data_IF_046500835447
#
_entry.id   IF_046500835447
#
_cell.length_a   1.000
_cell.length_b   1.000
_cell.length_c   1.000
_cell.angle_alpha   90.00
_cell.angle_beta   90.00
_cell.angle_gamma   90.00
#
_symmetry.space_group_name_H-M   'P 1'
#
loop_
_entity.id
_entity.type
_entity.pdbx_description
1 polymer ?
#
# COMPACT_ATOMS: atom_id res chain seq x y z
N UNK A 1 24.53 -3.02 -9.48
CA UNK A 1 24.29 -4.19 -8.30
C UNK A 1 22.59 -3.96 -8.11
N UNK A 2 21.67 -4.35 -8.94
CA UNK A 2 20.64 -4.01 -9.50
C UNK A 2 19.26 -5.41 -8.74
N UNK A 3 19.71 -6.55 -8.29
CA UNK A 3 19.13 -7.66 -8.17
C UNK A 3 18.03 -7.56 -7.89
N UNK A 4 17.86 -7.23 -6.33
CA UNK A 4 16.75 -7.68 -5.33
C UNK A 4 15.28 -6.11 -4.88
N UNK A 5 16.45 -5.07 -5.08
CA UNK A 5 15.68 -4.07 -4.74
C UNK A 5 14.18 -4.19 -5.83
N UNK A 6 14.76 -4.12 -7.33
CA UNK A 6 14.05 -3.97 -8.65
C UNK A 6 12.98 -5.28 -8.45
N UNK A 7 13.34 -6.52 -7.86
CA UNK A 7 12.41 -7.65 -7.60
C UNK A 7 11.25 -7.26 -6.82
N UNK A 8 11.95 -6.89 -5.25
CA UNK A 8 10.82 -6.50 -4.03
C UNK A 8 9.81 -5.40 -4.98
N UNK A 9 10.37 -4.34 -5.61
CA UNK A 9 9.00 -3.52 -6.19
C UNK A 9 8.46 -4.29 -6.87
N UNK A 10 8.58 -4.61 -8.34
CA UNK A 10 7.66 -5.62 -8.79
C UNK A 10 7.03 -6.29 -8.10
N UNK A 11 7.19 -7.03 -6.88
CA UNK A 11 6.28 -7.47 -6.29
C UNK A 11 5.21 -6.91 -5.46
N UNK A 12 5.88 -5.69 -5.22
CA UNK A 12 4.90 -4.41 -4.34
C UNK A 12 3.66 -3.98 -5.66
N UNK A 13 4.05 -3.76 -6.41
CA UNK A 13 3.68 -3.37 -7.76
C UNK A 13 2.09 -4.71 -8.13
N UNK A 14 2.67 -5.63 -8.11
CA UNK A 14 1.44 -6.99 -8.23
C UNK A 14 0.84 -6.77 -7.33
N UNK A 15 1.18 -6.56 -5.96
CA UNK A 15 0.28 -6.28 -5.33
C UNK A 15 -0.85 -5.04 -5.15
N UNK A 16 -0.21 -4.14 -5.78
CA UNK A 16 -0.98 -2.98 -6.22
C UNK A 16 -2.14 -3.11 -6.68
N UNK A 17 -1.41 -3.82 -7.95
CA UNK A 17 -3.19 -4.38 -8.96
C UNK A 17 -3.60 -5.59 -8.25
N UNK A 18 -3.50 -6.16 -7.66
CA UNK A 18 -4.48 -7.34 -7.00
C UNK A 18 -5.26 -6.64 -5.89
N UNK A 19 -5.18 -5.76 -5.38
CA UNK A 19 -5.78 -4.35 -4.37
C UNK A 19 -6.60 -4.12 -4.94
N UNK A 20 -6.45 -3.48 -6.71
CA UNK A 20 -7.30 -2.62 -7.59
C UNK A 20 -7.88 -3.96 -7.69
N UNK A 21 -8.20 -5.13 -8.75
CA UNK A 21 -8.56 -5.74 -9.00
C UNK A 21 -9.74 -6.63 -8.02
N UNK A 22 -9.59 -6.92 -7.13
CA UNK A 22 -10.42 -7.89 -6.31
C UNK A 22 -10.23 -7.42 -4.72
N UNK A 23 -11.70 -7.24 -4.47
CA UNK A 23 -12.52 -6.94 -3.00
C UNK A 23 -12.14 -7.62 -1.66
N UNK A 24 -11.76 -9.10 -1.45
CA UNK A 24 -11.65 -9.76 -0.59
C UNK A 24 -9.98 -10.60 -0.66
N UNK A 25 -9.81 -10.10 0.67
CA UNK A 25 -7.80 -10.68 0.79
C UNK A 25 -7.31 -12.07 0.37
N UNK A 26 -9.01 -12.84 0.58
CA UNK A 26 -8.33 -14.52 0.01
C UNK A 26 -8.28 -14.52 -1.09
N UNK A 27 -8.74 -13.88 -2.02
CA UNK A 27 -8.82 -13.70 -3.59
C UNK A 27 -7.35 -12.82 -3.95
N UNK A 28 -7.18 -12.00 -3.30
CA UNK A 28 -5.69 -11.34 -3.61
C UNK A 28 -4.68 -11.93 -3.35
N UNK A 29 -4.75 -12.50 -2.22
CA UNK A 29 -3.68 -13.96 -1.64
C UNK A 29 -3.13 -14.69 -2.71
N UNK A 30 -4.55 -15.48 -2.80
CA UNK A 30 -4.29 -16.70 -3.87
C UNK A 30 -3.99 -16.58 -4.91
N UNK A 31 -4.08 -14.85 -5.42
CA UNK A 31 -3.78 -14.41 -6.49
C UNK A 31 -2.63 -14.28 -6.96
N UNK A 32 -2.12 -13.79 -6.08
CA UNK A 32 -0.20 -13.13 -5.29
C UNK A 32 0.44 -14.59 -5.43
N UNK A 33 -0.63 -15.50 -4.78
CA UNK A 33 0.62 -16.44 -4.34
C UNK A 33 1.05 -17.21 -5.48
N UNK A 34 -0.02 -17.49 -6.29
CA UNK A 34 0.59 -17.97 -8.08
C UNK A 34 1.07 -17.27 -8.51
N UNK A 35 1.21 -16.52 -8.82
CA UNK A 35 2.20 -15.51 -9.36
C UNK A 35 3.71 -15.21 -8.81
N UNK A 36 3.64 -15.65 -7.66
CA UNK A 36 4.87 -15.26 -6.22
C UNK A 36 5.65 -17.18 -6.93
N UNK A 37 4.86 -18.08 -6.62
CA UNK A 37 5.06 -19.56 -7.02
C UNK A 37 5.74 -19.43 -8.34
N UNK A 38 5.30 -18.94 -9.86
CA UNK A 38 5.62 -19.08 -10.39
C UNK A 38 7.09 -18.24 -10.93
N UNK A 39 7.48 -17.43 -10.09
CA UNK A 39 8.41 -16.28 -10.02
C UNK A 39 9.82 -16.61 -8.77
N UNK A 40 9.51 -16.78 -7.70
CA UNK A 40 10.48 -17.01 -6.81
C UNK A 40 10.47 -18.20 -5.92
N UNK A 41 11.86 -18.81 -6.19
CA UNK A 41 12.44 -19.81 -5.23
C UNK A 41 11.82 -19.56 -3.61
N UNK A 42 11.93 -20.71 -2.75
CA UNK A 42 11.54 -20.57 -1.38
C UNK A 42 12.80 -19.85 -0.94
N UNK A 43 14.73 -20.00 -1.30
CA UNK A 43 15.01 -18.97 -0.71
C UNK A 43 14.77 -17.54 -0.86
N UNK A 44 14.59 -16.99 -2.38
CA UNK A 44 14.23 -15.97 -2.42
C UNK A 44 12.93 -15.31 -2.15
N UNK A 45 11.84 -16.31 -1.54
CA UNK A 45 11.11 -15.57 -0.85
C UNK A 45 11.15 -15.26 0.56
N UNK A 46 12.32 -15.91 1.40
CA UNK A 46 12.85 -15.75 2.49
C UNK A 46 13.41 -14.32 2.75
N UNK A 47 14.41 -13.87 1.51
CA UNK A 47 15.03 -12.73 1.17
C UNK A 47 13.93 -11.71 0.76
N UNK A 48 13.19 -11.98 -0.10
CA UNK A 48 12.32 -10.88 0.10
C UNK A 48 10.92 -10.51 1.03
N UNK A 49 10.81 -11.56 1.67
CA UNK A 49 10.10 -11.01 3.46
C UNK A 49 10.75 -10.52 4.21
N UNK A 50 12.09 -10.86 4.81
CA UNK A 50 12.88 -9.96 5.40
C UNK A 50 13.17 -8.96 4.74
N UNK A 51 13.72 -8.23 3.47
CA UNK A 51 13.59 -6.88 2.96
C UNK A 51 11.85 -6.26 3.26
N UNK A 52 11.25 -7.00 2.90
CA UNK A 52 9.45 -6.07 3.22
C UNK A 52 9.13 -6.18 4.62
N UNK A 53 9.43 -6.59 5.61
CA UNK A 53 9.81 -6.58 6.71
C UNK A 53 10.37 -5.26 7.23
N UNK A 54 11.30 -5.22 7.38
CA UNK A 54 12.91 -3.90 6.62
C UNK A 54 11.81 -2.33 6.52
N UNK A 55 11.12 -2.82 5.63
CA UNK A 55 10.11 -1.53 4.82
C UNK A 55 9.02 -1.32 5.32
N UNK A 56 8.40 -1.64 6.55
CA UNK A 56 7.26 -1.76 6.90
C UNK A 56 7.33 -0.69 7.86
N UNK A 57 6.27 0.22 7.86
CA UNK A 57 6.40 1.58 9.08
C UNK A 57 5.53 0.80 10.28
N UNK A 58 7.05 1.14 11.15
CA UNK A 58 6.97 1.42 12.97
C UNK A 58 6.35 1.88 13.09
N UNK A 59 5.44 1.83 14.15
CA UNK A 59 4.49 2.62 14.58
C UNK A 59 3.04 2.90 14.60
N UNK A 60 2.61 3.75 15.07
CA UNK A 60 0.87 4.04 15.13
C UNK A 60 0.93 4.65 13.42
N UNK A 61 1.42 6.05 13.41
CA UNK A 61 0.88 6.49 12.26
C UNK A 61 1.32 5.55 10.73
N UNK A 62 1.75 4.51 10.69
CA UNK A 62 1.60 4.14 9.34
C UNK A 62 0.57 2.98 9.62
N UNK A 63 0.33 2.37 10.44
CA UNK A 63 -0.82 1.48 11.03
C UNK A 63 -2.13 2.14 10.72
N UNK A 64 -1.96 3.72 11.31
CA UNK A 64 -3.76 4.70 11.27
C UNK A 64 -3.29 4.46 9.37
N UNK A 65 -2.33 5.25 8.87
CA UNK A 65 -2.48 5.30 7.69
C UNK A 65 -2.91 4.17 6.32
N UNK A 66 -2.46 2.90 6.85
CA UNK A 66 -2.74 1.45 6.02
C UNK A 66 -4.26 1.67 6.45
N UNK A 67 -4.65 1.49 7.31
CA UNK A 67 -6.02 1.19 7.61
C UNK A 67 -7.21 2.38 7.63
N UNK A 68 -6.67 3.49 8.33
CA UNK A 68 -7.79 4.47 7.94
C UNK A 68 -7.00 5.64 6.59
N UNK A 69 -6.56 5.25 6.05
CA UNK A 69 -6.22 6.16 4.06
C UNK A 69 -7.60 7.05 4.00
N UNK A 70 -8.55 7.02 4.07
CA UNK A 70 -9.78 7.85 3.75
C UNK A 70 -9.75 8.44 4.55
N UNK A 71 -10.03 7.94 5.98
CA UNK A 71 -10.18 8.90 7.20
C UNK A 71 -8.81 10.54 7.19
N UNK A 72 -7.51 9.89 7.41
CA UNK A 72 -6.54 10.54 7.10
C UNK A 72 -6.56 11.52 6.41
N UNK A 73 -6.68 11.32 5.18
CA UNK A 73 -6.84 12.13 3.87
C UNK A 73 -7.88 13.41 3.68
N UNK A 74 -9.00 13.02 4.33
CA UNK A 74 -10.73 13.67 4.47
C UNK A 74 -10.15 14.77 4.74
N UNK A 75 -9.57 14.98 6.13
CA UNK A 75 -9.18 16.93 6.53
C UNK A 75 -8.57 17.46 5.52
N UNK A 76 -7.56 16.82 4.80
CA UNK A 76 -6.93 17.49 3.45
C UNK A 76 -7.76 17.94 2.32
N UNK A 77 -8.90 16.98 1.91
CA UNK A 77 -10.20 17.65 1.24
C UNK A 77 -10.56 18.55 1.14
N UNK A 78 -10.89 18.44 2.52
CA UNK A 78 -11.70 19.54 3.98
C UNK A 78 -11.19 20.76 3.46
N UNK A 79 -9.50 20.93 3.74
CA UNK A 79 -9.53 22.48 3.60
C UNK A 79 -9.21 22.70 2.22
N UNK A 80 -8.81 21.82 1.29
CA UNK A 80 -8.80 22.10 -0.28
C UNK A 80 -10.31 22.89 -0.75
N UNK A 81 -11.34 21.98 -0.57
CA UNK A 81 -12.40 22.38 -1.15
C UNK A 81 -12.97 23.77 -0.10
N UNK A 82 -12.48 23.86 1.14
CA UNK A 82 -13.08 25.22 1.10
C UNK A 82 -12.09 26.54 1.04
N UNK A 83 -10.89 26.32 0.84
CA UNK A 83 -10.03 27.25 -0.20
C UNK A 83 -10.37 27.33 -0.94
N UNK A 84 -10.77 26.89 -2.08
CA UNK A 84 -11.61 26.87 -3.60
C UNK A 84 -12.88 27.40 -2.83
N UNK A 85 -13.52 27.11 -2.07
CA UNK A 85 -14.98 27.89 -1.81
C UNK A 85 -14.67 29.71 -1.62
N UNK A 86 -13.99 29.66 -0.66
CA UNK A 86 -13.74 30.82 -0.24
C UNK A 86 -12.53 31.72 -1.35
N UNK A 87 -12.01 31.01 -1.82
CA UNK A 87 -10.77 32.11 -2.65
C UNK A 87 -11.67 32.38 -4.28
N UNK A 88 -12.91 31.26 -4.24
CA UNK A 88 -13.85 32.16 -5.04
C UNK A 88 -15.21 32.64 -4.85
N UNK A 89 -15.86 32.38 -3.61
CA UNK A 89 -16.87 33.27 -3.09
C UNK A 89 -16.25 34.76 -2.46
N UNK A 90 -15.19 34.78 -1.45
CA UNK A 90 -14.84 35.66 -1.48
C UNK A 90 -14.09 36.47 -2.02
N UNK A 91 -13.03 36.39 -3.37
CA UNK A 91 -12.30 36.98 -4.21
C UNK A 91 -11.59 37.13 -3.68
N UNK A 92 -10.93 35.86 -2.36
CA UNK A 92 -9.35 36.13 -1.72
C UNK A 92 -8.45 35.24 -2.34
N UNK A 93 -7.47 36.05 -2.89
CA UNK A 93 -6.57 35.17 -3.87
C UNK A 93 -5.59 34.22 -2.67
N UNK A 94 -5.64 34.43 -1.35
CA UNK A 94 -4.31 33.87 -0.50
C UNK A 94 -4.82 32.54 -0.75
N UNK A 95 -6.39 32.43 -0.53
CA UNK A 95 -7.14 31.34 -0.48
C UNK A 95 -6.80 29.81 -1.18
N UNK A 96 -6.15 30.36 -2.44
CA UNK A 96 -6.06 29.21 -3.27
C UNK A 96 -4.48 28.43 -3.15
N UNK A 97 -4.28 29.12 -1.99
CA UNK A 97 -3.08 28.52 -1.07
C UNK A 97 -3.34 26.74 -0.67
N UNK A 98 -5.01 27.14 0.13
CA UNK A 98 -5.25 25.69 1.11
C UNK A 98 -5.64 24.46 -0.37
N UNK A 99 -6.20 24.74 -1.69
CA UNK A 99 -6.07 24.05 -2.24
C UNK A 99 -4.98 23.31 -2.41
N UNK A 100 -3.78 24.41 -3.40
CA UNK A 100 -2.96 24.04 -3.90
C UNK A 100 -1.61 23.37 -2.57
N UNK A 101 -1.91 23.08 -1.69
CA UNK A 101 -1.55 22.11 -0.72
C UNK A 101 -2.45 20.87 -0.14
N UNK A 102 -3.13 21.27 -0.01
CA UNK A 102 -4.29 20.64 0.37
C UNK A 102 -4.15 19.00 -0.40
N UNK A 103 -4.61 19.44 -1.38
CA UNK A 103 -5.19 18.54 -2.91
C UNK A 103 -3.96 17.12 -2.42
N UNK A 104 -2.51 18.03 -3.11
CA UNK A 104 -1.02 16.92 -3.09
C UNK A 104 -0.96 16.06 -1.94
N UNK A 105 -1.18 16.77 -0.66
CA UNK A 105 -1.11 16.05 0.55
C UNK A 105 -2.29 14.84 0.72
N UNK A 106 -3.23 15.55 0.37
CA UNK A 106 -4.62 14.39 0.18
C UNK A 106 -4.26 13.06 -0.55
N UNK A 107 -3.59 13.75 -1.65
CA UNK A 107 -3.40 12.37 -2.57
C UNK A 107 -1.89 11.63 -2.19
N UNK A 108 -1.25 12.28 -1.73
CA UNK A 108 0.02 11.65 -1.06
C UNK A 108 -0.21 10.67 -0.40
N UNK A 109 -0.68 11.09 0.82
CA UNK A 109 -1.77 10.29 1.96
C UNK A 109 -2.50 8.69 1.39
N UNK A 110 -3.30 8.99 0.36
CA UNK A 110 -3.83 8.15 0.10
C UNK A 110 -2.89 7.00 -0.68
N UNK A 111 -1.92 7.63 -1.47
CA UNK A 111 -1.30 6.53 -2.10
C UNK A 111 -0.42 6.19 -1.18
N UNK A 112 0.32 6.62 0.12
CA UNK A 112 1.37 6.07 0.49
C UNK A 112 0.20 4.61 1.45
N UNK A 113 -1.16 4.90 1.99
CA UNK A 113 -1.83 3.96 2.14
C UNK A 113 -2.30 3.14 1.45
N UNK A 114 -2.25 3.29 0.44
CA UNK A 114 -2.50 2.07 -0.80
C UNK A 114 -1.52 1.50 -0.61
N UNK A 115 0.19 1.61 -1.27
CA UNK A 115 1.06 1.13 -0.79
C UNK A 115 1.65 0.41 0.61
N UNK A 116 1.55 0.60 1.37
CA UNK A 116 1.49 0.11 2.95
C UNK A 116 0.15 -1.44 2.66
N UNK A 117 -0.66 -0.98 1.83
CA UNK A 117 -1.73 -2.19 2.45
C UNK A 117 -1.25 -3.19 1.13
N UNK A 118 -0.74 -2.74 0.16
CA UNK A 118 -0.13 -3.59 -0.49
C UNK A 118 1.44 -4.13 -0.11
N UNK A 119 2.05 -3.73 0.51
CA UNK A 119 2.99 -4.19 1.25
C UNK A 119 2.62 -5.39 2.72
N UNK A 120 1.42 -5.33 3.09
CA UNK A 120 1.11 -5.92 3.97
C UNK A 120 0.28 -7.22 3.38
N UNK A 121 -0.23 -7.06 2.46
CA UNK A 121 -0.86 -8.35 1.23
C UNK A 121 0.43 -8.88 0.85
N UNK A 122 1.27 -8.47 0.30
CA UNK A 122 2.31 -9.11 -0.14
C UNK A 122 2.82 -9.97 0.81
N UNK A 123 3.24 -9.63 2.28
CA UNK A 123 3.64 -10.38 3.56
C UNK A 123 2.95 -11.09 4.02
N UNK A 124 1.72 -11.37 4.14
CA UNK A 124 0.59 -12.25 4.72
C UNK A 124 0.92 -13.33 3.29
N UNK A 125 0.96 -13.23 2.13
CA UNK A 125 0.88 -14.23 1.10
C UNK A 125 2.28 -14.79 1.33
N UNK A 126 3.39 -14.40 1.40
CA UNK A 126 4.65 -14.82 2.05
C UNK A 126 4.60 -15.36 3.44
N UNK A 127 3.84 -15.45 3.99
CA UNK A 127 3.64 -16.34 5.19
C UNK A 127 2.67 -17.29 4.91
N UNK A 128 1.65 -17.23 4.03
CA UNK A 128 0.70 -18.46 3.58
C UNK A 128 1.57 -19.80 2.93
N UNK A 129 2.43 -18.94 2.13
CA UNK A 129 3.40 -20.24 1.55
C UNK A 129 4.15 -20.72 2.09
N UNK A 130 4.99 -20.02 3.30
CA UNK A 130 5.96 -20.62 4.55
C UNK A 130 5.15 -21.60 4.92
N UNK A 131 4.04 -21.36 5.77
CA UNK A 131 2.86 -22.25 6.32
C UNK A 131 2.22 -23.30 5.23
N UNK A 132 2.00 -23.40 4.64
CA UNK A 132 1.81 -24.55 3.60
C UNK A 132 3.29 -25.44 3.28
N UNK A 133 4.29 -24.71 3.25
CA UNK A 133 5.29 -25.53 2.82
C UNK A 133 5.80 -26.53 4.13
N UNK A 134 5.44 -25.95 5.77
CA UNK A 134 5.79 -26.16 6.63
C UNK A 134 5.02 -28.05 7.29
N UNK A 135 4.08 -26.89 6.09
CA UNK A 135 2.25 -28.27 6.97
C UNK A 135 2.03 -29.00 5.36
N UNK A 136 3.57 -30.26 5.55
CA UNK A 136 3.00 -31.38 4.44
C UNK A 136 1.35 -31.37 4.05
N UNK A 137 0.78 -31.97 3.54
CA UNK A 137 -0.95 -31.68 3.26
C UNK A 137 -0.69 -33.33 4.26
N UNK A 138 -1.52 -33.93 4.99
CA UNK A 138 -1.85 -34.79 5.81
C UNK A 138 -2.92 -35.60 4.90
N UNK A 139 -2.71 -36.61 3.89
CA UNK A 139 -3.28 -37.21 3.39
C UNK A 139 -3.86 -38.11 4.07
#
# INVERSE_FOLDING_TARGET
MNGTNGQLERLIALAEDELAVYSTDARKIEKLRRKIGLSLNARQQKEVKEELLELMPKGWFGKLIEEQRQTVALPFWGIAGLGLLFGISLRQPVDFLAPAIGIPLAINIQKWGWNLQAKRILLKTLEEIEERIKQPVKE
#
